data_IF_649081362140
#
_entry.id   IF_649081362140
#
_cell.length_a   1.000
_cell.length_b   1.000
_cell.length_c   1.000
_cell.angle_alpha   90.00
_cell.angle_beta   90.00
_cell.angle_gamma   90.00
#
_symmetry.space_group_name_H-M   'P 1'
#
loop_
_entity.id
_entity.type
_entity.pdbx_description
1 polymer ?
#
# COMPACT_ATOMS: atom_id res chain seq x y z
N UNK A 1 23.21 -0.37 -0.35
CA UNK A 1 21.74 -0.66 -0.75
C UNK A 1 20.73 -0.03 -1.60
N UNK A 2 20.66 -0.70 -2.52
CA UNK A 2 19.82 -0.22 -3.96
C UNK A 2 18.13 -0.87 -3.40
N UNK A 3 17.82 0.57 -3.14
CA UNK A 3 16.20 1.13 -2.71
C UNK A 3 16.28 2.14 -3.77
N UNK A 4 15.16 1.99 -4.84
CA UNK A 4 14.55 3.32 -5.35
C UNK A 4 13.04 2.95 -6.03
N UNK A 5 12.94 4.33 -6.22
CA UNK A 5 11.45 4.55 -6.45
C UNK A 5 11.60 5.13 -7.92
N UNK A 6 10.21 4.84 -8.49
CA UNK A 6 9.94 5.08 -9.89
C UNK A 6 8.55 5.29 -9.75
N UNK A 7 8.53 7.31 -11.10
CA UNK A 7 6.68 6.97 -11.15
C UNK A 7 5.90 6.17 -11.26
N UNK A 8 4.58 6.08 -11.67
CA UNK A 8 3.86 5.17 -11.71
C UNK A 8 3.77 6.11 -13.64
N UNK A 9 2.77 4.57 -14.18
CA UNK A 9 2.34 5.24 -15.54
C UNK A 9 1.33 6.20 -15.58
N UNK A 10 0.82 7.06 -16.08
CA UNK A 10 0.21 8.27 -16.23
C UNK A 10 -1.73 7.57 -15.76
N UNK A 11 -1.75 6.32 -16.49
CA UNK A 11 -3.04 5.65 -15.70
C UNK A 11 -2.91 5.33 -14.41
N UNK A 12 -2.27 5.02 -13.73
CA UNK A 12 -1.90 4.92 -12.53
C UNK A 12 -2.10 6.44 -11.34
N UNK A 13 -1.78 6.89 -11.64
CA UNK A 13 -1.45 8.92 -11.42
C UNK A 13 -3.04 9.00 -10.57
N UNK A 14 -2.94 9.47 -8.99
CA UNK A 14 -4.09 9.42 -8.26
C UNK A 14 -4.65 7.81 -7.61
N UNK A 15 -3.70 7.00 -7.88
CA UNK A 15 -4.23 5.36 -7.65
C UNK A 15 -2.90 4.78 -7.16
N UNK A 16 -1.47 5.34 -7.61
CA UNK A 16 -0.41 4.44 -7.10
C UNK A 16 0.43 5.57 -6.84
N UNK A 17 1.36 5.51 -6.11
CA UNK A 17 2.42 6.71 -5.24
C UNK A 17 3.75 6.46 -6.29
N UNK A 18 4.20 4.95 -6.25
CA UNK A 18 5.36 4.55 -7.20
C UNK A 18 5.44 3.32 -7.59
N UNK A 19 6.18 2.86 -8.37
CA UNK A 19 6.84 1.51 -8.26
C UNK A 19 8.14 1.54 -7.76
N UNK A 20 8.54 0.77 -6.60
CA UNK A 20 9.39 0.61 -6.12
C UNK A 20 10.65 -0.58 -6.34
N UNK A 21 11.81 -0.74 -6.48
CA UNK A 21 12.64 -1.62 -6.86
C UNK A 21 13.54 -1.66 -5.48
N UNK A 22 13.83 -2.82 -5.00
CA UNK A 22 15.00 -3.12 -3.91
C UNK A 22 15.77 -3.99 -4.78
N UNK A 23 17.01 -3.83 -4.82
CA UNK A 23 18.23 -4.41 -5.39
C UNK A 23 18.69 -5.57 -4.52
N UNK A 24 19.07 -6.77 -4.81
CA UNK A 24 19.17 -7.95 -4.30
C UNK A 24 20.61 -7.96 -3.38
N UNK A 25 20.11 -8.30 -2.15
CA UNK A 25 21.36 -7.99 -0.59
C UNK A 25 22.93 -9.02 -1.22
N UNK A 26 23.66 -8.96 -0.92
CA UNK A 26 24.61 -9.98 -0.73
C UNK A 26 24.56 -10.78 0.34
N UNK A 27 23.98 -11.16 1.17
CA UNK A 27 23.72 -11.65 2.00
C UNK A 27 22.28 -11.30 2.69
N UNK A 28 21.45 -12.46 3.47
CA UNK A 28 20.05 -12.62 3.91
C UNK A 28 20.44 -11.34 5.01
N UNK A 29 18.97 -10.48 4.88
CA UNK A 29 18.91 -8.99 5.88
C UNK A 29 17.54 -8.71 6.42
N UNK A 30 17.22 -8.64 7.34
CA UNK A 30 15.97 -8.21 7.61
C UNK A 30 15.62 -6.42 7.65
N UNK A 31 14.49 -5.85 7.23
CA UNK A 31 14.56 -4.58 7.33
C UNK A 31 13.49 -4.12 8.16
N UNK A 32 12.76 -3.28 8.42
CA UNK A 32 11.70 -2.80 8.83
C UNK A 32 11.42 -1.76 8.02
N UNK A 33 10.10 -2.40 7.49
CA UNK A 33 8.91 -1.57 6.92
C UNK A 33 8.24 -1.18 7.99
N UNK A 34 8.41 0.52 8.00
CA UNK A 34 7.63 1.12 8.67
C UNK A 34 5.95 1.85 8.48
N UNK A 35 4.87 2.01 8.61
CA UNK A 35 3.72 2.18 9.19
C UNK A 35 3.66 3.19 8.00
N UNK A 36 3.19 3.34 7.04
CA UNK A 36 2.67 5.31 5.82
C UNK A 36 1.16 5.05 5.50
N UNK A 37 0.40 3.63 5.63
CA UNK A 37 -0.97 3.87 5.14
C UNK A 37 -1.46 3.42 3.98
N UNK A 38 -0.22 3.20 3.25
CA UNK A 38 -0.24 2.54 1.84
C UNK A 38 -0.28 0.77 1.99
N UNK A 39 -0.57 -0.14 0.98
CA UNK A 39 -0.66 -1.16 0.45
C UNK A 39 -0.19 -1.16 -0.83
N UNK A 40 0.76 -2.12 -0.51
CA UNK A 40 1.90 -2.35 -1.88
C UNK A 40 1.16 -3.90 -2.12
N UNK A 41 1.16 -4.35 -3.92
CA UNK A 41 1.63 -5.51 -4.37
C UNK A 41 2.98 -5.83 -4.91
N UNK A 42 3.72 -6.75 -3.88
CA UNK A 42 4.71 -7.22 -4.04
C UNK A 42 5.05 -8.39 -4.53
N UNK A 43 6.43 -8.46 -5.61
CA UNK A 43 7.42 -9.06 -5.88
C UNK A 43 7.99 -9.35 -4.55
N UNK A 44 8.22 -10.72 -4.34
CA UNK A 44 9.33 -11.02 -3.46
C UNK A 44 10.71 -11.80 -4.24
N UNK A 45 10.80 -11.63 -5.20
CA UNK A 45 11.68 -12.27 -6.56
C UNK A 45 11.60 -13.69 -6.25
N UNK A 46 10.35 -14.89 -5.52
CA UNK A 46 9.75 -15.46 -5.62
C UNK A 46 8.48 -15.54 -5.75
N UNK A 47 7.83 -15.08 -5.05
CA UNK A 47 6.10 -14.93 -4.91
C UNK A 47 5.49 -12.97 -5.23
N UNK A 48 4.11 -13.55 -5.56
CA UNK A 48 3.20 -12.11 -5.45
C UNK A 48 2.77 -12.18 -4.01
N UNK A 49 2.65 -10.98 -3.31
CA UNK A 49 2.21 -10.45 -2.07
C UNK A 49 1.31 -9.60 -2.32
N UNK A 50 0.48 -9.19 -1.16
CA UNK A 50 -0.34 -8.01 -1.08
C UNK A 50 0.21 -8.06 0.60
N UNK A 51 0.74 -6.69 0.26
CA UNK A 51 1.10 -6.09 1.83
C UNK A 51 0.30 -5.51 2.56
N UNK A 52 -0.15 -5.47 3.60
CA UNK A 52 -1.43 -4.97 4.39
C UNK A 52 -1.16 -3.75 4.86
N UNK A 53 -1.91 -2.43 5.42
CA UNK A 53 -1.97 -1.47 5.98
C UNK A 53 -1.19 -1.85 7.35
N UNK A 54 -0.33 -1.28 7.65
CA UNK A 54 0.82 -1.62 8.86
C UNK A 54 0.47 -0.70 9.83
N UNK A 55 0.33 -0.85 11.11
CA UNK A 55 -0.05 -0.31 12.50
C UNK A 55 1.56 0.07 13.47
N UNK A 56 2.05 -0.83 13.13
CA UNK A 56 3.55 -1.40 13.67
C UNK A 56 4.50 -1.75 12.42
N UNK A 57 5.82 -1.36 12.54
CA UNK A 57 7.24 -1.68 11.81
C UNK A 57 6.91 -3.28 11.78
N UNK A 58 7.34 -3.74 10.18
CA UNK A 58 6.79 -4.90 10.12
C UNK A 58 8.18 -5.25 9.31
N UNK A 59 8.77 -6.68 10.14
CA UNK A 59 10.20 -7.25 9.47
C UNK A 59 10.11 -7.60 8.31
N UNK A 60 10.37 -7.81 6.73
CA UNK A 60 10.82 -7.49 5.81
C UNK A 60 12.17 -8.48 5.68
N UNK A 61 12.12 -9.57 5.33
CA UNK A 61 13.06 -10.36 5.18
C UNK A 61 13.52 -10.48 3.87
N UNK A 62 14.78 -10.00 3.61
CA UNK A 62 15.25 -10.23 2.22
C UNK A 62 16.35 -11.20 1.58
N UNK A 63 15.73 -12.00 0.92
CA UNK A 63 17.17 -13.35 0.57
C UNK A 63 18.16 -12.87 -0.19
N UNK A 64 19.33 -13.30 -0.18
CA UNK A 64 20.71 -12.95 -0.76
C UNK A 64 20.05 -13.15 -2.55
N UNK A 65 20.52 -12.42 -3.26
CA UNK A 65 20.70 -12.55 -4.52
C UNK A 65 19.15 -12.60 -5.15
N UNK A 66 18.04 -12.42 -4.69
CA UNK A 66 16.61 -11.96 -4.69
C UNK A 66 16.47 -10.81 -4.61
N UNK A 67 16.20 -9.81 -6.09
CA UNK A 67 15.94 -8.61 -5.70
C UNK A 67 14.36 -8.95 -5.92
N UNK A 68 13.59 -7.43 -5.11
CA UNK A 68 12.00 -7.19 -5.09
C UNK A 68 11.42 -6.05 -5.80
N UNK A 69 10.40 -6.14 -6.00
CA UNK A 69 9.68 -5.11 -6.37
C UNK A 69 8.01 -5.14 -5.96
N UNK A 70 7.63 -4.08 -5.92
CA UNK A 70 6.20 -3.33 -5.79
C UNK A 70 5.97 -2.03 -6.11
N UNK A 71 4.20 -1.87 -6.35
CA UNK A 71 3.52 -1.18 -6.87
C UNK A 71 2.55 -0.62 -5.61
N UNK A 72 3.13 0.94 -4.79
CA UNK A 72 2.89 1.12 -3.94
C UNK A 72 1.52 1.55 -4.42
N UNK A 73 0.41 1.42 -3.02
CA UNK A 73 -1.21 2.28 -3.86
C UNK A 73 -1.17 2.85 -3.13
N UNK A 74 -2.15 4.37 -3.16
CA UNK A 74 -2.48 5.66 -2.43
C UNK A 74 -3.31 5.12 -1.39
N UNK A 75 -3.51 5.14 0.21
CA UNK A 75 -3.81 5.06 0.91
C UNK A 75 -5.81 4.93 0.59
N UNK A 76 -6.42 3.60 0.85
CA UNK A 76 -7.67 2.81 0.25
C UNK A 76 -7.96 2.32 -1.17
N UNK A 77 -6.77 2.48 -1.28
CA UNK A 77 -6.95 2.31 -3.14
C UNK A 77 -6.80 0.56 -3.35
N UNK A 78 -5.76 -0.21 -2.88
CA UNK A 78 -5.53 -1.59 -2.75
C UNK A 78 -6.58 -2.67 -2.68
N UNK A 79 -7.22 -2.12 -1.13
CA UNK A 79 -8.31 -2.85 -0.94
C UNK A 79 -9.80 -2.76 -1.76
N UNK A 80 -9.93 -1.88 -2.08
CA UNK A 80 -11.24 -1.46 -3.07
C UNK A 80 -10.87 -2.24 -4.47
N UNK A 81 -9.72 -2.26 -4.79
CA UNK A 81 -9.21 -3.15 -6.13
C UNK A 81 -9.66 -4.84 -6.19
N UNK A 82 -8.91 -5.13 -4.86
CA UNK A 82 -9.18 -6.47 -4.67
C UNK A 82 -10.20 -6.98 -4.46
N UNK A 83 -11.25 -5.53 -3.81
CA UNK A 83 -12.74 -6.22 -3.45
C UNK A 83 -12.55 -7.29 -2.07
N UNK A 84 -11.33 -6.56 -1.17
CA UNK A 84 -11.45 -7.59 0.21
C UNK A 84 -11.15 -6.42 1.20
N UNK A 85 -11.77 -6.18 2.61
CA UNK A 85 -11.73 -5.21 3.50
C UNK A 85 -10.25 -4.69 4.15
N UNK A 86 -9.68 -3.84 4.10
CA UNK A 86 -8.15 -3.15 4.53
C UNK A 86 -8.09 -3.95 5.77
N UNK A 87 -9.22 -3.89 6.27
CA UNK A 87 -8.55 -4.72 7.91
C UNK A 87 -8.80 -6.29 7.99
N UNK A 88 -9.23 -6.61 6.69
CA UNK A 88 -8.79 -8.42 6.65
C UNK A 88 -7.05 -8.74 6.44
N UNK A 89 -6.54 -7.62 6.15
CA UNK A 89 -5.01 -7.63 5.49
C UNK A 89 -4.51 -6.82 6.44
N UNK A 90 -5.29 -6.09 7.39
CA UNK A 90 -3.93 -5.01 8.30
C UNK A 90 -2.96 -6.05 9.09
N UNK A 91 -1.81 -5.79 9.10
CA UNK A 91 -0.58 -6.06 9.99
C UNK A 91 -0.31 -7.64 8.96
N UNK A 92 -0.52 -7.58 8.27
CA UNK A 92 -0.38 -9.43 7.17
C UNK A 92 0.22 -9.11 5.39
N UNK A 93 1.51 -10.33 5.45
CA UNK A 93 1.14 -9.99 3.93
C UNK A 93 0.58 -11.77 3.32
N UNK A 94 -0.10 -11.43 2.83
CA UNK A 94 -0.96 -12.33 2.54
C UNK A 94 -0.11 -12.60 0.96
N UNK A 95 -0.41 -14.14 0.26
CA UNK A 95 0.12 -14.54 -0.99
C UNK A 95 -1.11 -13.74 -1.82
N UNK A 96 -0.68 -13.17 -2.82
CA UNK A 96 -1.88 -13.03 -4.13
C UNK A 96 -2.78 -14.31 -4.25
N UNK A 97 -2.13 -15.83 -4.44
CA UNK A 97 -2.82 -16.48 -5.03
C UNK A 97 -3.79 -16.91 -4.19
N UNK A 98 -3.94 -16.60 -2.77
CA UNK A 98 -5.29 -16.78 -1.62
C UNK A 98 -6.41 -16.12 -1.84
N UNK A 99 -5.92 -14.71 -2.82
CA UNK A 99 -6.83 -13.74 -3.16
C UNK A 99 -7.77 -14.15 -5.12
N UNK A 100 -6.59 -14.19 -5.27
CA UNK A 100 -6.72 -14.13 -6.92
C UNK A 100 -6.28 -15.32 -7.38
N UNK A 101 -6.05 -16.26 -7.33
CA UNK A 101 -4.91 -17.45 -7.81
C UNK A 101 -4.71 -17.67 -9.48
N UNK A 102 -5.75 -17.14 -10.55
CA UNK A 102 -5.62 -17.51 -11.85
C UNK A 102 -4.65 -15.43 -12.21
N UNK A 103 -5.05 -15.11 -11.65
CA UNK A 103 -4.02 -13.80 -11.32
C UNK A 103 -2.88 -13.54 -10.97
N UNK A 104 -2.24 -13.99 -9.91
CA UNK A 104 -1.16 -14.23 -9.73
C UNK A 104 -0.14 -15.86 -10.08
N UNK A 105 -1.19 -16.42 -10.63
CA UNK A 105 0.20 -17.42 -11.68
C UNK A 105 0.01 -17.14 -12.70
N UNK A 106 -0.12 -16.16 -13.60
CA UNK A 106 0.06 -15.59 -14.81
C UNK A 106 1.34 -14.32 -14.25
N UNK A 107 1.15 -13.65 -13.17
CA UNK A 107 2.15 -12.53 -12.48
C UNK A 107 3.45 -13.73 -12.65
N UNK A 108 3.53 -14.50 -11.52
CA UNK A 108 4.48 -15.27 -11.35
C UNK A 108 4.86 -15.45 -12.37
N UNK A 109 4.22 -16.69 -13.42
CA UNK A 109 5.14 -16.95 -14.49
C UNK A 109 5.47 -15.70 -15.80
N UNK A 110 4.95 -14.82 -15.21
CA UNK A 110 5.66 -13.51 -16.34
C UNK A 110 7.16 -12.89 -15.38
N UNK A 111 7.10 -12.74 -13.99
CA UNK A 111 8.20 -12.41 -13.63
C UNK A 111 9.25 -13.40 -13.24
N UNK A 112 9.17 -14.38 -13.02
CA UNK A 112 9.73 -15.40 -13.08
C UNK A 112 10.75 -15.77 -14.38
N UNK A 113 9.77 -15.48 -15.86
CA UNK A 113 10.80 -15.27 -16.76
C UNK A 113 11.78 -14.07 -17.34
N UNK A 114 11.69 -13.13 -16.16
CA UNK A 114 12.65 -11.71 -16.01
C UNK A 114 11.84 -10.98 -16.71
N UNK A 115 10.74 -11.11 -16.88
CA UNK A 115 9.99 -9.44 -17.65
C UNK A 115 10.03 -8.55 -16.58
N UNK A 116 10.12 -7.68 -16.66
CA UNK A 116 9.94 -6.00 -16.11
C UNK A 116 9.06 -6.21 -14.96
N UNK A 117 9.67 -6.04 -13.76
CA UNK A 117 7.94 -6.09 -12.73
C UNK A 117 7.00 -4.93 -12.55
N UNK A 118 7.45 -3.51 -13.09
CA UNK A 118 6.46 -2.44 -13.25
C UNK A 118 5.24 -2.16 -13.85
N UNK A 119 5.63 -2.62 -15.43
CA UNK A 119 4.33 -3.22 -16.57
C UNK A 119 3.23 -4.42 -15.68
N UNK A 120 4.42 -5.68 -15.19
CA UNK A 120 3.28 -6.55 -14.93
C UNK A 120 2.28 -6.38 -13.76
N UNK A 121 2.97 -6.10 -12.33
CA UNK A 121 2.40 -5.59 -11.56
C UNK A 121 1.34 -4.30 -11.79
N UNK A 122 1.27 -3.20 -12.47
CA UNK A 122 0.59 -2.67 -12.96
C UNK A 122 -0.69 -3.51 -13.93
N UNK A 123 -0.40 -4.15 -14.60
CA UNK A 123 -0.93 -4.68 -14.92
C UNK A 123 -2.19 -5.96 -14.95
N UNK A 124 -1.28 -6.69 -13.91
CA UNK A 124 -2.37 -7.06 -12.84
C UNK A 124 -3.03 -6.20 -12.01
N UNK A 125 -2.96 -5.26 -11.38
CA UNK A 125 -3.62 -4.18 -10.73
C UNK A 125 -4.84 -3.85 -11.43
N UNK A 126 -4.46 -3.67 -12.86
CA UNK A 126 -5.64 -3.45 -13.57
C UNK A 126 -6.52 -3.95 -13.74
N UNK A 127 -6.13 -5.73 -13.49
CA UNK A 127 -7.22 -6.44 -13.77
C UNK A 127 -7.70 -7.08 -12.39
N UNK A 128 -7.76 -6.48 -11.00
CA UNK A 128 -8.23 -6.97 -10.09
C UNK A 128 -9.52 -6.66 -10.36
N UNK A 129 -10.79 -7.41 -10.00
CA UNK A 129 -12.10 -7.41 -10.19
C UNK A 129 -12.73 -6.33 -9.52
N UNK A 130 -12.17 -5.50 -8.60
CA UNK A 130 -12.89 -4.22 -7.62
C UNK A 130 -13.26 -2.62 -8.44
N UNK A 131 -13.11 -1.69 -7.93
CA UNK A 131 -13.59 -0.70 -8.45
C UNK A 131 -12.44 0.39 -7.70
N UNK A 132 -12.27 1.66 -8.55
CA UNK A 132 -11.61 2.60 -8.01
C UNK A 132 -12.01 3.10 -6.70
N UNK A 133 -11.47 3.24 -5.54
CA UNK A 133 -12.50 4.12 -4.18
C UNK A 133 -13.24 5.30 -4.44
N UNK A 134 -14.61 5.69 -3.81
CA UNK A 134 -14.43 6.79 -3.48
C UNK A 134 -13.78 7.95 -3.50
N UNK A 135 -13.88 9.23 -4.71
CA UNK A 135 -13.50 10.60 -3.97
C UNK A 135 -13.05 10.96 -2.60
N UNK A 136 -14.43 10.78 -1.77
CA UNK A 136 -15.03 11.03 -0.71
C UNK A 136 -13.83 10.57 0.46
N UNK A 137 -13.70 8.90 0.37
CA UNK A 137 -12.74 8.65 1.25
C UNK A 137 -11.52 8.93 1.01
N UNK A 138 -10.56 9.56 0.16
CA UNK A 138 -9.84 9.93 -0.19
C UNK A 138 -9.39 11.01 0.14
N UNK A 139 -10.63 12.16 0.15
CA UNK A 139 -10.56 13.34 1.08
C UNK A 139 -10.55 13.45 2.57
N UNK A 140 -11.43 12.52 2.55
CA UNK A 140 -11.09 11.94 4.29
C UNK A 140 -9.87 11.41 4.73
N UNK A 141 -9.02 10.58 3.83
CA UNK A 141 -7.67 10.62 4.39
C UNK A 141 -6.48 11.76 4.14
N UNK A 142 -7.15 12.63 3.32
CA UNK A 142 -6.02 14.02 3.24
C UNK A 142 -6.52 15.08 4.42
N UNK A 143 -7.49 14.93 4.60
CA UNK A 143 -8.23 15.82 5.78
C UNK A 143 -7.48 15.24 7.29
N UNK A 144 -7.75 13.89 7.60
CA UNK A 144 -6.98 13.18 8.83
C UNK A 144 -5.41 13.59 8.99
N UNK A 145 -4.80 13.01 7.39
CA UNK A 145 -3.71 13.68 7.51
C UNK A 145 -3.13 15.06 7.59
N UNK A 146 -4.11 15.99 7.05
CA UNK A 146 -3.88 17.67 7.73
C UNK A 146 -3.98 18.11 9.03
N UNK A 147 -4.35 16.98 9.48
CA UNK A 147 -4.86 16.47 11.47
C UNK A 147 -6.29 17.27 11.69
N UNK A 148 -7.10 17.10 10.92
CA UNK A 148 -8.39 17.11 11.16
C UNK A 148 -9.04 16.51 12.06
N UNK A 149 -9.68 16.68 12.81
CA UNK A 149 -10.38 15.77 13.57
C UNK A 149 -11.49 14.80 12.84
N UNK A 150 -11.84 13.66 13.66
CA UNK A 150 -13.11 12.49 12.94
C UNK A 150 -14.10 13.07 13.22
N UNK A 151 -14.74 13.97 14.20
CA UNK A 151 -15.75 14.61 13.66
C UNK A 151 -16.02 15.76 12.77
N UNK A 152 -14.84 16.90 12.20
CA UNK A 152 -14.97 17.42 10.98
C UNK A 152 -15.24 16.89 10.02
N UNK A 153 -14.44 15.39 9.91
CA UNK A 153 -14.24 14.82 8.73
C UNK A 153 -15.47 14.10 8.34
N UNK A 154 -16.20 13.67 9.70
CA UNK A 154 -17.53 13.10 9.35
C UNK A 154 -18.52 13.94 8.91
N UNK A 155 -18.61 15.07 9.42
CA UNK A 155 -19.50 16.04 8.78
C UNK A 155 -19.32 16.82 7.42
N UNK A 156 -17.73 17.14 7.25
CA UNK A 156 -17.50 17.40 5.52
C UNK A 156 -18.21 16.18 4.51
N UNK A 157 -18.08 14.67 5.42
CA UNK A 157 -18.40 14.07 3.99
C UNK A 157 -20.23 13.32 4.10
N UNK A 158 -20.84 14.28 4.76
CA UNK A 158 -22.21 14.26 5.24
C UNK A 158 -22.70 12.79 5.84
N UNK A 159 -21.73 12.48 6.80
CA UNK A 159 -22.08 11.10 7.79
C UNK A 159 -21.83 10.96 9.27
N UNK A 160 -22.42 10.34 9.94
CA UNK A 160 -21.43 10.15 11.43
C UNK A 160 -20.30 9.83 11.84
N UNK A 161 -19.79 9.69 12.49
CA UNK A 161 -18.05 9.63 13.20
C UNK A 161 -18.39 7.77 13.11
N UNK A 162 -19.34 6.97 13.48
CA UNK A 162 -19.75 5.45 13.44
C UNK A 162 -20.09 5.20 11.91
N UNK A 163 -20.18 6.13 10.92
CA UNK A 163 -20.01 5.47 9.70
C UNK A 163 -19.03 5.97 9.07
N UNK A 164 -18.22 6.81 9.31
CA UNK A 164 -16.81 7.21 8.95
C UNK A 164 -15.93 5.91 9.60
N UNK A 165 -16.10 5.90 11.05
CA UNK A 165 -15.45 4.75 11.36
C UNK A 165 -15.27 3.72 10.77
N UNK A 166 -16.35 3.04 10.35
CA UNK A 166 -16.52 1.67 9.59
C UNK A 166 -16.06 2.11 7.91
N UNK A 167 -16.19 2.91 7.35
CA UNK A 167 -15.88 3.44 6.37
C UNK A 167 -13.97 3.48 5.94
N UNK A 168 -13.43 3.99 7.45
CA UNK A 168 -12.47 3.88 7.80
C UNK A 168 -11.47 2.39 7.60
N UNK A 169 -12.03 1.44 8.55
CA UNK A 169 -12.46 -0.13 8.88
C UNK A 169 -12.30 -0.64 7.24
N UNK A 170 -13.28 -0.77 6.24
CA UNK A 170 -13.12 -1.19 5.02
C UNK A 170 -11.89 -0.50 4.10
N UNK A 171 -11.52 0.82 4.44
CA UNK A 171 -11.01 0.99 2.83
C UNK A 171 -9.09 1.69 3.79
N UNK A 172 -8.98 1.24 4.57
CA UNK A 172 -7.87 1.76 5.54
C UNK A 172 -7.08 1.19 6.30
N UNK A 173 -8.07 -0.12 6.87
CA UNK A 173 -7.80 -1.46 8.06
C UNK A 173 -8.01 -0.99 9.43
N UNK A 174 -7.95 0.27 9.64
CA UNK A 174 -8.09 0.98 10.67
C UNK A 174 -8.68 2.18 10.96
N UNK A 175 -9.01 2.93 12.04
CA UNK A 175 -10.33 4.03 12.56
C UNK A 175 -9.89 5.12 12.55
N UNK A 176 -10.39 5.92 11.95
CA UNK A 176 -10.07 7.53 11.89
C UNK A 176 -9.05 8.10 12.81
N UNK A 177 -8.70 7.74 13.68
CA UNK A 177 -7.78 8.16 15.09
C UNK A 177 -6.28 7.42 14.70
N UNK A 178 -6.11 6.07 14.53
CA UNK A 178 -4.77 5.10 13.97
C UNK A 178 -4.19 5.90 12.55
N UNK A 179 -5.61 5.86 11.71
CA UNK A 179 -5.16 6.51 10.43
C UNK A 179 -4.74 8.19 10.81
N UNK A 180 -5.15 8.56 11.24
CA UNK A 180 -4.53 10.14 11.19
C UNK A 180 -2.91 9.91 11.82
N UNK A 181 -2.36 9.39 13.12
CA UNK A 181 -1.56 8.87 13.40
C UNK A 181 -0.70 8.52 12.43
N UNK A 182 -0.81 7.50 11.93
CA UNK A 182 -0.09 7.08 10.80
C UNK A 182 0.11 7.58 9.16
N UNK A 183 -0.71 8.39 9.12
CA UNK A 183 -0.29 9.52 8.13
C UNK A 183 0.66 10.52 8.74
N UNK A 184 0.29 11.42 9.78
CA UNK A 184 1.27 12.37 10.43
C UNK A 184 2.29 11.71 10.25
N UNK A 185 2.77 10.43 11.07
CA UNK A 185 3.87 10.05 11.32
C UNK A 185 4.91 9.52 9.72
N UNK A 186 4.36 8.88 9.03
CA UNK A 186 4.77 9.74 7.78
C UNK A 186 4.81 10.61 7.04
N UNK A 187 4.68 11.45 7.10
CA UNK A 187 4.97 12.94 7.16
C UNK A 187 6.24 13.50 7.66
N UNK A 188 6.27 12.99 8.96
CA UNK A 188 7.02 13.92 9.79
C UNK A 188 8.60 12.62 9.44
N UNK A 189 8.86 11.58 9.17
CA UNK A 189 9.43 10.78 8.48
C UNK A 189 9.97 11.26 7.35
N UNK A 190 9.21 11.42 6.18
CA UNK A 190 9.43 11.93 5.41
C UNK A 190 10.21 13.86 5.61
N UNK A 191 10.14 14.76 6.20
CA UNK A 191 10.57 15.94 6.25
C UNK A 191 11.68 15.11 6.95
N UNK A 192 11.92 14.63 7.96
CA UNK A 192 13.62 14.31 8.28
C UNK A 192 14.17 14.07 7.55
N UNK A 193 13.67 12.96 6.76
CA UNK A 193 14.62 12.27 5.46
C UNK A 193 14.94 13.22 4.38
N UNK A 194 14.10 14.39 4.73
CA UNK A 194 14.73 15.90 3.55
C UNK A 194 15.06 16.55 4.69
N UNK A 195 15.82 16.25 5.16
CA UNK A 195 16.65 17.39 6.23
C UNK A 195 15.67 18.67 7.02
N UNK A 196 14.43 18.10 6.85
CA UNK A 196 13.68 19.75 7.61
C UNK A 196 12.92 18.79 8.76
N UNK A 197 13.20 20.24 10.53
CA UNK A 197 12.99 19.31 11.25
C UNK A 197 11.23 19.48 11.39
N UNK A 198 10.84 18.84 12.27
CA UNK A 198 9.26 18.46 12.12
C UNK A 198 8.68 19.25 12.66
#
# INVERSE_FOLDING_TARGET
MGYREQPVPPAWRGLAECVWISTAPSAPEVIDVLPDGCMDLVWSGAELLVAGPDTVPHPFERSAGLAASGLRFLPGVLPALLDVPASALRDARVPLDALHPALARRGVAALAAGLPAAPILTTLAARLPGVVPEPGLRAAARRLASGGSAAETAADLGCTTRTLHRRCLTAFGYGPSVLRRVLRFRRAVALLRAGIAP
#
